data_IF_285803213772
#
_entry.id   IF_285803213772
#
_cell.length_a   1.000
_cell.length_b   1.000
_cell.length_c   1.000
_cell.angle_alpha   90.00
_cell.angle_beta   90.00
_cell.angle_gamma   90.00
#
_symmetry.space_group_name_H-M   'P 1'
#
loop_
_entity.id
_entity.type
_entity.pdbx_description
1 polymer ?
#
# COMPACT_ATOMS: atom_id res chain seq x y z
N UNK A 1 1.21 8.54 -2.42
CA UNK A 1 2.40 7.20 -2.81
C UNK A 1 3.30 7.85 -3.19
N UNK A 2 3.30 7.79 -4.26
CA UNK A 2 4.17 8.48 -5.79
C UNK A 2 5.22 9.39 -5.41
N UNK A 3 4.06 10.36 -5.21
CA UNK A 3 5.18 11.44 -4.86
C UNK A 3 6.00 11.67 -3.33
N UNK A 4 5.55 10.98 -2.08
CA UNK A 4 6.28 10.85 -1.15
C UNK A 4 7.78 10.28 -1.39
N UNK A 5 7.27 9.08 -2.01
CA UNK A 5 8.64 7.73 -1.90
C UNK A 5 9.35 8.50 -3.32
N UNK A 6 8.86 9.32 -4.13
CA UNK A 6 9.89 10.22 -5.00
C UNK A 6 11.07 11.24 -4.19
N UNK A 7 10.58 11.50 -3.40
CA UNK A 7 10.90 12.80 -2.32
C UNK A 7 12.19 12.20 -1.26
N UNK A 8 11.48 11.14 -0.97
CA UNK A 8 12.65 10.07 0.01
C UNK A 8 13.91 9.81 -0.81
N UNK A 9 13.45 8.98 -1.94
CA UNK A 9 14.70 8.67 -2.63
C UNK A 9 15.71 9.90 -3.31
N UNK A 10 14.76 10.90 -3.80
CA UNK A 10 15.81 11.83 -4.34
C UNK A 10 16.98 12.83 -2.91
N UNK A 11 16.24 12.85 -1.70
CA UNK A 11 16.55 12.93 -0.52
C UNK A 11 17.99 11.75 0.15
N UNK A 12 17.79 10.57 -0.36
CA UNK A 12 18.51 9.77 -0.02
C UNK A 12 19.73 9.82 -1.27
N UNK A 13 19.74 10.24 -2.32
CA UNK A 13 20.72 10.41 -3.30
C UNK A 13 21.68 11.87 -3.13
N UNK A 14 20.90 12.16 -2.33
CA UNK A 14 21.86 13.66 -1.57
C UNK A 14 21.26 15.06 -2.11
N UNK A 15 20.12 15.11 -3.23
CA UNK A 15 19.12 16.56 -3.45
C UNK A 15 18.43 17.04 -2.66
N UNK A 16 18.77 17.98 -2.68
CA UNK A 16 17.54 19.00 -1.58
C UNK A 16 16.41 18.87 -2.68
N UNK A 17 15.21 18.74 -1.95
CA UNK A 17 13.96 18.68 -1.61
C UNK A 17 12.88 19.09 -0.96
N UNK A 18 12.23 19.92 -1.92
CA UNK A 18 10.72 20.78 -1.54
C UNK A 18 9.71 19.79 -1.86
N UNK A 19 9.00 19.68 -0.40
CA UNK A 19 7.27 18.70 -0.95
C UNK A 19 6.29 19.59 -0.78
N UNK A 20 5.50 19.91 -1.46
CA UNK A 20 4.49 20.56 -1.29
C UNK A 20 2.77 19.69 -1.59
N UNK A 21 1.89 19.95 -0.77
CA UNK A 21 0.70 19.62 -0.16
C UNK A 21 -0.47 20.20 -0.35
N UNK A 22 -1.37 20.24 -0.93
CA UNK A 22 -2.32 21.04 -1.12
C UNK A 22 -3.47 20.73 0.21
N UNK A 23 -3.43 19.68 0.71
CA UNK A 23 -4.21 19.31 2.35
C UNK A 23 -3.33 19.80 3.04
N UNK A 24 -3.78 20.52 4.10
CA UNK A 24 -3.53 20.99 5.08
C UNK A 24 -3.14 20.49 6.39
N UNK A 25 -4.19 19.11 6.31
CA UNK A 25 -4.50 18.15 7.69
C UNK A 25 -3.70 16.65 6.52
N UNK A 26 -2.99 15.72 7.77
CA UNK A 26 -3.25 14.44 7.64
C UNK A 26 -4.45 13.93 6.98
N UNK A 27 -4.12 12.85 5.69
CA UNK A 27 -5.00 12.53 5.20
C UNK A 27 -5.14 10.92 5.30
N UNK A 28 -5.68 11.22 6.61
CA UNK A 28 -5.95 10.15 7.64
C UNK A 28 -7.48 9.37 7.13
N UNK A 29 -7.32 7.78 7.24
CA UNK A 29 -8.75 7.28 6.79
C UNK A 29 -9.72 8.02 5.92
N UNK A 30 -8.51 7.98 4.81
CA UNK A 30 -9.18 8.77 3.27
C UNK A 30 -8.88 7.99 2.22
N UNK A 31 -9.86 7.17 1.72
CA UNK A 31 -9.26 6.51 0.15
C UNK A 31 -9.75 4.55 0.61
N UNK A 32 -9.95 4.20 -0.54
CA UNK A 32 -10.37 2.74 -0.48
C UNK A 32 -8.21 1.66 -0.33
N UNK A 33 -9.06 1.10 0.00
CA UNK A 33 -7.64 -0.44 0.10
C UNK A 33 -6.66 -0.14 -1.13
N UNK A 34 -5.51 0.05 -0.89
CA UNK A 34 -4.56 0.22 -1.74
C UNK A 34 -3.69 -1.60 -1.77
N UNK A 35 -4.12 -2.22 -2.93
CA UNK A 35 -2.78 -3.48 -3.43
C UNK A 35 -1.72 -3.06 -3.22
N UNK A 36 -0.51 -3.21 -2.44
CA UNK A 36 0.73 -3.42 -2.29
C UNK A 36 1.31 -4.48 -3.45
N UNK A 37 1.92 -4.35 -4.39
CA UNK A 37 2.52 -4.94 -5.61
C UNK A 37 4.23 -5.11 -4.43
N UNK A 38 4.59 -6.41 -5.21
CA UNK A 38 5.85 -7.04 -4.23
C UNK A 38 7.26 -6.06 -4.50
N UNK A 39 6.93 -5.42 -5.53
CA UNK A 39 8.27 -4.33 -5.80
C UNK A 39 7.66 -2.81 -5.11
N UNK A 40 7.07 -2.72 -4.80
CA UNK A 40 6.46 -1.40 -3.90
C UNK A 40 6.84 -2.29 -2.06
N UNK A 41 6.67 -3.09 -1.85
CA UNK A 41 6.80 -3.76 -0.39
C UNK A 41 8.51 -3.40 -0.42
N UNK A 42 9.99 -3.96 -1.66
CA UNK A 42 10.81 -3.36 -1.59
C UNK A 42 11.36 -2.21 -1.13
N UNK A 43 10.48 -1.23 -0.97
CA UNK A 43 10.86 0.29 -0.69
C UNK A 43 10.89 -0.03 0.99
N UNK A 44 10.48 -0.92 1.47
CA UNK A 44 10.16 -0.89 3.66
C UNK A 44 11.11 -1.40 3.60
N UNK A 45 12.20 -2.66 2.78
CA UNK A 45 13.44 -2.80 3.43
C UNK A 45 14.25 -1.84 3.14
N UNK A 46 14.68 -1.17 3.84
CA UNK A 46 15.88 -0.31 4.16
C UNK A 46 15.42 1.01 4.28
N UNK A 47 14.63 1.32 4.01
CA UNK A 47 14.16 2.77 3.49
C UNK A 47 12.99 3.23 4.14
N UNK A 48 12.47 2.38 5.22
CA UNK A 48 11.54 2.71 6.21
C UNK A 48 11.56 2.47 7.48
N UNK A 49 11.31 2.77 8.08
CA UNK A 49 11.54 2.70 9.55
C UNK A 49 10.08 1.59 10.31
N UNK A 50 8.99 1.90 9.85
CA UNK A 50 8.19 0.51 10.01
C UNK A 50 8.53 -0.72 8.76
N UNK A 51 8.03 -1.71 9.22
CA UNK A 51 7.75 -3.11 8.97
C UNK A 51 6.67 -2.94 7.82
N UNK A 52 6.45 -3.58 6.48
CA UNK A 52 5.43 -3.79 5.62
C UNK A 52 4.03 -4.02 6.28
N UNK A 53 4.35 -5.31 7.69
CA UNK A 53 3.72 -6.22 8.54
C UNK A 53 2.72 -4.97 9.48
N UNK A 54 3.49 -4.19 9.43
CA UNK A 54 2.68 -3.16 10.21
C UNK A 54 1.44 -2.35 9.94
N UNK A 55 1.93 -2.01 8.49
CA UNK A 55 0.84 -1.37 7.49
C UNK A 55 0.30 -1.98 6.47
N UNK A 56 0.26 -3.24 6.74
CA UNK A 56 -0.64 -4.55 5.75
C UNK A 56 -1.28 -5.48 5.63
N UNK A 57 -2.83 -5.75 5.60
CA UNK A 57 -3.12 -6.92 5.99
C UNK A 57 -3.20 -8.17 4.66
N UNK A 58 -2.86 -8.95 4.88
CA UNK A 58 -2.31 -10.17 4.10
C UNK A 58 -4.08 -11.58 3.69
N UNK A 59 -4.21 -11.35 2.63
CA UNK A 59 -5.50 -11.78 2.44
C UNK A 59 -5.08 -13.39 1.22
N UNK A 60 -5.70 -14.66 2.09
CA UNK A 60 -4.99 -15.95 1.23
C UNK A 60 -5.66 -16.71 0.83
N UNK A 61 -7.33 -16.06 0.46
CA UNK A 61 -8.42 -16.95 -0.10
C UNK A 61 -9.19 -15.61 -0.83
N UNK A 62 -8.89 -16.01 -2.18
CA UNK A 62 -10.37 -15.30 -3.38
C UNK A 62 -11.51 -15.78 -3.42
N UNK A 63 -12.79 -15.28 -3.83
CA UNK A 63 -14.02 -15.98 -4.13
C UNK A 63 -14.52 -14.67 -5.40
N UNK A 64 -15.07 -15.44 -6.35
CA UNK A 64 -16.03 -14.46 -6.73
C UNK A 64 -17.59 -15.23 -6.86
N UNK A 65 -18.52 -14.01 -6.61
CA UNK A 65 -19.91 -14.25 -6.30
C UNK A 65 -20.30 -14.25 -7.35
N UNK A 66 -21.06 -15.13 -7.82
CA UNK A 66 -21.96 -14.67 -8.96
C UNK A 66 -23.71 -14.18 -8.17
N UNK A 67 -24.92 -13.95 -9.51
CA UNK A 67 -25.71 -12.89 -8.86
C UNK A 67 -26.32 -13.35 -7.76
N UNK A 68 -26.42 -14.80 -8.08
CA UNK A 68 -27.39 -15.39 -6.68
C UNK A 68 -26.39 -15.79 -5.67
N UNK A 69 -25.35 -14.86 -5.22
CA UNK A 69 -24.48 -15.23 -3.85
C UNK A 69 -24.24 -16.93 -4.27
N UNK A 70 -23.87 -17.47 -5.02
CA UNK A 70 -23.46 -18.69 -5.54
C UNK A 70 -21.95 -18.28 -5.85
N UNK A 71 -21.11 -19.45 -6.02
CA UNK A 71 -19.72 -19.06 -5.55
C UNK A 71 -19.38 -19.67 -6.92
N UNK A 72 -18.67 -19.00 -7.66
CA UNK A 72 -18.46 -18.93 -9.41
C UNK A 72 -17.05 -19.40 -8.96
N UNK A 73 -16.06 -19.02 -8.04
CA UNK A 73 -14.80 -19.46 -8.23
C UNK A 73 -14.21 -19.31 -6.46
N UNK A 74 -13.30 -20.25 -6.19
CA UNK A 74 -13.03 -20.34 -5.05
C UNK A 74 -11.44 -20.70 -5.27
N UNK A 75 -10.30 -19.84 -4.37
CA UNK A 75 -8.55 -20.46 -4.72
C UNK A 75 -7.72 -19.68 -3.99
N UNK A 76 -6.62 -20.14 -3.43
CA UNK A 76 -5.44 -19.28 -2.98
C UNK A 76 -4.94 -18.37 -3.91
N UNK A 77 -4.85 -17.75 -2.87
CA UNK A 77 -4.19 -16.36 -3.87
C UNK A 77 -3.10 -15.88 -2.62
N UNK A 78 -2.35 -14.69 -2.45
CA UNK A 78 -1.38 -14.39 -1.80
C UNK A 78 -1.69 -12.83 -2.33
N UNK A 79 -2.55 -11.75 -1.84
CA UNK A 79 -2.23 -10.54 -1.88
C UNK A 79 -1.90 -10.03 -0.55
N UNK A 80 -1.29 -8.56 -0.58
CA UNK A 80 -1.23 -7.93 0.61
C UNK A 80 -2.01 -6.01 0.34
N UNK A 81 -2.70 -6.04 1.36
CA UNK A 81 -3.39 -4.35 0.92
C UNK A 81 -2.82 -3.74 2.42
N UNK A 82 -3.54 -2.38 1.81
CA UNK A 82 -2.99 -1.45 3.49
C UNK A 82 -3.98 -1.84 4.47
N UNK A 83 -3.46 -1.55 5.61
CA UNK A 83 -4.21 -1.73 6.74
C UNK A 83 -4.95 -0.36 7.28
N UNK A 84 -6.50 -0.17 7.50
CA UNK A 84 -6.13 0.82 8.27
C UNK A 84 -6.53 0.43 9.91
N UNK A 85 -5.76 1.01 10.62
CA UNK A 85 -5.72 0.58 11.97
C UNK A 85 -4.43 1.49 12.61
#
# INVERSE_FOLDING_TARGET
>A
IGGLTSALLLRTLGFDVDVFERTPTPLDNRGGGIVLQPITMKWFDGHSARRIDELSVTSHWLRYLGAADDVLYEGSFEWRSTSWG
#
